data_IF_733415945902
#
_entry.id   IF_733415945902
#
_cell.length_a   1.000
_cell.length_b   1.000
_cell.length_c   1.000
_cell.angle_alpha   90.00
_cell.angle_beta   90.00
_cell.angle_gamma   90.00
#
_symmetry.space_group_name_H-M   'P 1'
#
loop_
_entity.id
_entity.type
_entity.pdbx_description
1 polymer ?
#
# COMPACT_ATOMS: atom_id res chain seq x y z
N UNK A 1 -6.30 8.85 -19.52
CA UNK A 1 -5.25 7.49 -19.59
C UNK A 1 -5.27 6.86 -18.03
N UNK A 2 -4.25 7.44 -16.98
CA UNK A 2 -3.70 7.10 -15.96
C UNK A 2 -5.02 6.42 -14.90
N UNK A 3 -6.03 7.09 -14.83
CA UNK A 3 -7.43 6.51 -14.01
C UNK A 3 -7.73 5.11 -14.82
N UNK A 4 -7.97 5.46 -16.03
CA UNK A 4 -8.61 4.21 -16.31
C UNK A 4 -7.60 2.90 -16.54
N UNK A 5 -6.73 2.88 -16.91
CA UNK A 5 -5.30 2.15 -16.09
C UNK A 5 -5.08 1.63 -15.60
N UNK A 6 -5.16 2.47 -14.36
CA UNK A 6 -4.93 2.64 -12.84
C UNK A 6 -6.01 1.26 -12.25
N UNK A 7 -7.43 1.34 -13.23
CA UNK A 7 -9.00 0.70 -12.46
C UNK A 7 -8.55 -0.50 -12.87
N UNK A 8 -8.13 -0.71 -14.06
CA UNK A 8 -8.06 -1.71 -15.33
C UNK A 8 -6.97 -3.09 -14.53
N UNK A 9 -5.68 -2.19 -14.27
CA UNK A 9 -4.40 -2.99 -14.07
C UNK A 9 -4.81 -3.72 -12.33
N UNK A 10 -4.87 -2.61 -11.44
CA UNK A 10 -4.68 -2.41 -10.33
C UNK A 10 -5.51 -4.14 -9.64
N UNK A 11 -6.52 -4.46 -10.33
CA UNK A 11 -7.26 -5.76 -9.56
C UNK A 11 -6.50 -7.19 -10.04
N UNK A 12 -5.50 -6.95 -10.99
CA UNK A 12 -4.90 -8.32 -11.35
C UNK A 12 -3.68 -8.70 -10.38
N UNK A 13 -3.16 -7.55 -9.44
CA UNK A 13 -1.93 -7.93 -8.75
C UNK A 13 -1.91 -8.24 -7.33
N UNK A 14 -3.43 -8.69 -7.16
CA UNK A 14 -3.52 -9.36 -5.63
C UNK A 14 -2.73 -10.34 -5.56
N UNK A 15 -2.39 -11.41 -6.22
CA UNK A 15 -1.46 -12.57 -6.46
C UNK A 15 -0.34 -12.31 -5.86
N UNK A 16 0.36 -11.04 -6.19
CA UNK A 16 1.67 -10.77 -5.65
C UNK A 16 2.10 -10.62 -3.85
N UNK A 17 0.91 -10.74 -3.67
CA UNK A 17 0.61 -11.09 -1.84
C UNK A 17 1.08 -12.59 -1.70
N UNK A 18 1.08 -13.59 -2.68
CA UNK A 18 1.04 -15.36 -2.36
C UNK A 18 2.04 -15.62 -3.11
N UNK A 19 2.94 -15.08 -3.45
CA UNK A 19 4.23 -15.33 -4.19
C UNK A 19 5.06 -16.45 -2.93
N UNK A 20 5.14 -17.50 -3.84
CA UNK A 20 5.47 -18.81 -2.99
C UNK A 20 4.84 -19.44 -1.93
N UNK A 21 3.62 -19.03 -2.00
CA UNK A 21 2.50 -19.84 -1.30
C UNK A 21 1.91 -21.20 -2.07
N UNK A 22 1.02 -21.87 -1.56
CA UNK A 22 0.31 -22.47 -2.17
C UNK A 22 -0.91 -22.25 -3.21
N UNK A 23 -0.66 -20.60 -3.66
CA UNK A 23 -1.41 -20.63 -4.67
C UNK A 23 -0.58 -20.99 -6.13
N UNK A 24 -1.30 -21.21 -7.53
CA UNK A 24 -0.42 -21.76 -8.64
C UNK A 24 0.38 -20.53 -9.27
N UNK A 25 1.48 -21.37 -9.83
CA UNK A 25 2.37 -20.85 -10.33
C UNK A 25 2.17 -20.23 -11.24
N UNK A 26 0.79 -19.70 -11.77
CA UNK A 26 0.51 -19.19 -13.37
C UNK A 26 0.19 -17.96 -12.68
N UNK A 27 -1.04 -18.04 -11.64
CA UNK A 27 -1.68 -16.67 -11.28
C UNK A 27 -1.07 -15.98 -10.43
N UNK A 28 0.28 -16.80 -9.64
CA UNK A 28 1.95 -15.51 -9.33
C UNK A 28 2.33 -15.23 -10.16
N UNK A 29 2.65 -15.69 -10.99
CA UNK A 29 3.47 -14.35 -12.73
C UNK A 29 2.68 -13.40 -13.35
N UNK A 30 1.15 -14.12 -13.04
CA UNK A 30 0.26 -13.05 -13.74
C UNK A 30 0.19 -11.76 -12.65
N UNK A 31 -0.16 -12.34 -11.41
CA UNK A 31 0.48 -10.83 -10.66
C UNK A 31 1.25 -10.40 -10.33
N UNK A 32 2.60 -10.70 -10.44
CA UNK A 32 3.71 -10.17 -11.04
C UNK A 32 4.00 -9.04 -11.87
N UNK A 33 3.73 -9.94 -13.35
CA UNK A 33 3.41 -8.89 -14.77
C UNK A 33 2.27 -7.67 -14.36
N UNK A 34 1.32 -7.72 -13.81
CA UNK A 34 0.65 -7.13 -14.18
C UNK A 34 1.00 -5.42 -12.98
N UNK A 35 1.74 -6.14 -11.37
CA UNK A 35 2.30 -5.53 -10.55
C UNK A 35 3.70 -4.21 -11.11
N UNK A 36 4.62 -5.12 -12.21
CA UNK A 36 5.27 -4.13 -12.84
C UNK A 36 4.82 -3.19 -14.14
N UNK A 37 3.12 -3.39 -14.51
CA UNK A 37 2.54 -2.65 -15.26
C UNK A 37 2.13 -1.55 -14.74
N UNK A 38 1.44 -1.65 -13.26
CA UNK A 38 0.91 -0.70 -12.52
C UNK A 38 1.82 0.21 -11.97
N UNK A 39 3.25 0.35 -12.13
CA UNK A 39 4.10 1.55 -12.35
C UNK A 39 4.08 2.36 -12.56
N UNK A 40 3.52 2.65 -14.77
CA UNK A 40 3.08 3.23 -15.14
C UNK A 40 2.12 4.55 -14.95
N UNK A 41 0.82 3.66 -14.91
CA UNK A 41 -0.51 4.61 -14.51
C UNK A 41 -0.47 5.26 -12.95
N UNK A 42 0.05 4.60 -12.19
CA UNK A 42 0.13 4.71 -10.87
C UNK A 42 1.62 6.41 -11.18
N UNK A 43 2.32 5.96 -11.49
CA UNK A 43 3.76 7.58 -11.38
C UNK A 43 2.95 8.53 -12.61
N UNK A 44 1.74 7.74 -13.61
CA UNK A 44 1.55 8.85 -14.47
C UNK A 44 0.29 10.06 -13.28
N UNK A 45 0.06 9.61 -12.16
CA UNK A 45 -0.41 10.32 -11.33
C UNK A 45 -0.06 10.74 -10.22
N UNK A 46 1.46 10.69 -9.90
CA UNK A 46 2.08 11.07 -9.45
C UNK A 46 3.02 12.04 -10.44
N UNK A 47 3.14 12.03 -11.14
CA UNK A 47 4.06 13.41 -12.15
C UNK A 47 2.79 13.97 -12.58
N UNK A 48 1.68 13.97 -12.93
CA UNK A 48 0.48 14.86 -13.54
C UNK A 48 0.44 15.20 -11.94
N UNK A 49 0.49 14.88 -10.53
CA UNK A 49 0.32 16.28 -9.27
C UNK A 49 1.48 16.91 -9.39
N UNK A 50 2.44 16.36 -9.47
CA UNK A 50 4.37 17.36 -9.51
C UNK A 50 4.18 18.32 -10.23
N UNK A 51 4.27 18.00 -11.80
CA UNK A 51 4.39 18.51 -13.07
C UNK A 51 2.96 20.15 -13.22
N UNK A 52 2.31 19.56 -12.27
CA UNK A 52 1.56 21.19 -12.31
C UNK A 52 2.26 21.81 -11.06
N UNK A 53 2.92 21.51 -10.53
CA UNK A 53 3.62 22.98 -9.55
C UNK A 53 4.75 23.22 -10.68
N UNK A 54 4.84 22.83 -11.93
CA UNK A 54 6.04 23.40 -12.74
C UNK A 54 5.60 25.01 -12.71
N UNK A 55 7.01 25.49 -12.08
CA UNK A 55 6.91 27.20 -12.43
C UNK A 55 6.25 27.68 -10.94
N UNK A 56 5.67 26.84 -9.81
CA UNK A 56 5.06 27.29 -8.87
C UNK A 56 5.89 26.78 -7.56
N UNK A 57 6.98 26.27 -7.81
CA UNK A 57 8.09 25.28 -6.47
C UNK A 57 8.22 26.31 -5.57
N UNK A 58 8.18 27.76 -5.67
CA UNK A 58 8.47 28.72 -4.87
C UNK A 58 7.03 28.86 -3.60
N UNK A 59 5.79 28.54 -3.99
CA UNK A 59 4.49 28.58 -3.28
C UNK A 59 4.98 27.08 -1.80
N UNK A 60 5.24 26.49 -2.57
CA UNK A 60 5.57 25.18 -1.66
C UNK A 60 6.33 25.70 -0.78
N UNK A 61 7.51 26.02 -0.28
CA UNK A 61 8.14 26.97 0.63
C UNK A 61 7.26 27.77 1.99
N UNK A 62 6.00 28.26 1.40
CA UNK A 62 5.48 29.24 1.90
C UNK A 62 3.89 28.63 2.39
N UNK A 63 3.08 27.54 1.61
CA UNK A 63 2.18 27.32 2.11
C UNK A 63 2.30 26.09 2.62
N UNK A 64 2.42 25.27 3.47
CA UNK A 64 1.87 24.48 4.56
C UNK A 64 0.90 23.19 3.30
N UNK A 65 -0.35 23.88 3.22
CA UNK A 65 -1.20 22.58 2.32
C UNK A 65 -0.24 22.23 1.22
N UNK A 66 0.39 22.94 -0.03
CA UNK A 66 1.18 22.38 -0.55
C UNK A 66 2.78 21.78 -0.39
N UNK A 67 2.96 21.95 1.18
CA UNK A 67 3.74 20.88 1.42
C UNK A 67 3.38 19.30 1.93
N UNK A 68 2.40 19.82 2.53
CA UNK A 68 1.57 18.29 2.80
C UNK A 68 1.23 17.29 1.15
N UNK A 69 0.77 17.98 0.50
CA UNK A 69 0.69 17.58 -0.84
C UNK A 69 1.72 17.46 -1.48
N UNK A 70 2.80 17.93 -1.67
CA UNK A 70 4.15 17.49 -2.41
C UNK A 70 4.60 16.16 -2.09
N UNK A 71 4.76 16.01 -0.37
CA UNK A 71 5.49 15.50 0.40
C UNK A 71 4.64 13.75 0.01
N UNK A 72 2.99 14.06 0.22
CA UNK A 72 2.18 13.43 -0.12
C UNK A 72 2.62 12.06 -1.61
N UNK A 73 2.42 13.15 -2.59
CA UNK A 73 2.82 12.83 -4.25
C UNK A 73 4.26 11.92 -3.96
N UNK A 74 5.03 12.37 -2.99
CA UNK A 74 6.14 11.65 -3.44
C UNK A 74 6.22 10.32 -2.57
N UNK A 75 5.68 10.19 -1.18
CA UNK A 75 5.32 9.16 -0.88
C UNK A 75 5.12 7.91 -1.76
N UNK A 76 3.98 8.57 -2.53
CA UNK A 76 3.46 7.56 -3.35
C UNK A 76 3.70 7.20 -4.19
N UNK A 77 4.62 8.21 -4.67
CA UNK A 77 5.76 7.70 -6.08
C UNK A 77 6.46 6.73 -5.40
N UNK A 78 7.07 6.59 -4.40
CA UNK A 78 7.79 5.80 -3.52
C UNK A 78 7.34 4.89 -3.33
N UNK A 79 5.66 4.62 -2.97
CA UNK A 79 5.40 3.28 -2.46
C UNK A 79 4.90 2.58 -3.64
N UNK A 80 4.14 3.29 -4.76
CA UNK A 80 4.07 2.48 -6.22
C UNK A 80 5.35 2.26 -7.16
N UNK A 81 6.00 2.44 -6.02
CA UNK A 81 7.46 1.73 -7.11
C UNK A 81 7.69 0.61 -6.34
N UNK A 82 7.97 1.01 -5.01
CA UNK A 82 8.22 -0.31 -3.97
C UNK A 82 7.45 -1.43 -3.98
N UNK A 83 6.16 -1.34 -4.22
CA UNK A 83 4.77 -2.19 -4.50
C UNK A 83 5.37 -3.16 -5.42
N UNK A 84 5.66 -2.85 -6.93
CA UNK A 84 6.05 -3.65 -7.98
C UNK A 84 7.15 -4.14 -7.52
N UNK A 85 8.57 -3.67 -7.23
CA UNK A 85 9.47 -4.25 -6.90
C UNK A 85 9.99 -5.37 -5.65
N UNK A 86 8.34 -4.98 -5.18
CA UNK A 86 8.09 -6.45 -3.56
C UNK A 86 7.28 -7.58 -4.74
N UNK A 87 7.22 -7.69 -5.88
CA UNK A 87 5.74 -8.26 -6.57
C UNK A 87 7.09 -8.82 -7.16
N UNK A 88 8.08 -8.64 -7.66
CA UNK A 88 9.38 -9.53 -7.97
C UNK A 88 9.62 -10.33 -7.20
N UNK A 89 9.70 -11.95 -7.52
CA UNK A 89 9.67 -13.13 -6.67
C UNK A 89 11.25 -13.24 -5.79
N UNK A 90 12.35 -12.67 -6.18
CA UNK A 90 14.01 -12.42 -5.57
C UNK A 90 13.55 -11.69 -4.90
N UNK A 91 12.84 -10.26 -4.89
CA UNK A 91 12.57 -9.32 -3.70
C UNK A 91 11.80 -10.08 -2.69
N UNK A 92 10.57 -10.63 -2.85
CA UNK A 92 9.60 -11.19 -2.22
C UNK A 92 9.85 -12.02 -1.84
N UNK A 93 11.35 -12.92 -2.15
CA UNK A 93 11.63 -13.82 -1.05
C UNK A 93 12.13 -13.38 -0.16
N UNK A 94 12.87 -12.16 0.12
CA UNK A 94 13.10 -11.56 1.39
C UNK A 94 12.31 -10.94 2.12
N UNK A 95 11.64 -10.03 1.26
CA UNK A 95 11.13 -8.80 1.87
C UNK A 95 9.48 -9.62 2.54
N UNK A 96 9.20 -10.72 1.67
CA UNK A 96 7.73 -11.01 2.65
C UNK A 96 7.98 -11.57 3.70
N UNK A 97 7.02 -11.26 4.69
CA UNK A 97 6.75 -11.88 6.08
C UNK A 97 8.07 -11.39 7.13
N UNK A 98 8.33 -10.07 6.47
CA UNK A 98 9.15 -8.87 7.15
C UNK A 98 8.69 -7.62 7.52
N UNK A 99 9.37 -6.72 8.24
CA UNK A 99 9.10 -5.67 8.48
C UNK A 99 9.38 -4.78 7.23
N UNK A 100 9.72 -5.22 6.19
CA UNK A 100 9.53 -4.34 4.89
C UNK A 100 8.41 -4.08 4.35
N UNK A 101 7.56 -5.13 4.60
CA UNK A 101 6.41 -4.75 4.27
C UNK A 101 5.36 -3.76 5.08
N UNK A 102 5.69 -4.24 6.02
CA UNK A 102 5.45 -2.85 7.43
C UNK A 102 6.01 -1.69 6.94
N UNK A 103 7.11 -1.59 6.68
CA UNK A 103 7.80 0.02 5.72
C UNK A 103 6.75 0.24 5.10
N UNK A 104 6.83 -0.35 3.68
CA UNK A 104 5.87 -0.14 2.25
C UNK A 104 4.55 0.09 2.96
N UNK A 105 3.91 -0.25 3.63
CA UNK A 105 2.26 0.28 3.72
C UNK A 105 2.28 1.53 4.33
N UNK A 106 3.29 1.82 5.63
CA UNK A 106 3.41 2.67 6.28
C UNK A 106 3.38 4.55 5.19
N UNK A 107 4.78 3.79 4.26
CA UNK A 107 4.38 4.44 3.30
C UNK A 107 3.64 5.17 2.53
N UNK A 108 2.96 4.64 1.92
CA UNK A 108 1.95 4.63 1.62
C UNK A 108 0.62 5.17 2.76
N UNK A 109 0.43 4.90 3.64
CA UNK A 109 -0.73 4.94 4.08
C UNK A 109 -0.30 6.07 5.48
N UNK A 110 0.74 6.74 5.58
CA UNK A 110 1.26 8.01 7.20
C UNK A 110 1.59 8.55 5.59
N UNK A 111 2.14 8.52 4.57
CA UNK A 111 3.61 9.14 3.58
C UNK A 111 2.41 9.73 2.73
N UNK A 112 1.67 9.07 2.00
CA UNK A 112 0.77 9.20 0.92
C UNK A 112 -0.66 9.78 1.53
N UNK A 113 -1.62 8.84 1.81
CA UNK A 113 -2.83 8.98 2.21
C UNK A 113 -2.98 9.81 3.68
N UNK A 114 -2.59 9.95 4.47
CA UNK A 114 -2.45 10.89 5.23
C UNK A 114 -1.90 12.43 4.89
N UNK A 115 -0.88 12.24 4.83
CA UNK A 115 -0.65 13.66 4.67
C UNK A 115 -1.24 14.04 3.20
N UNK A 116 -1.91 13.87 2.45
CA UNK A 116 -2.80 13.91 1.45
C UNK A 116 -4.47 14.49 2.27
N UNK A 117 -4.71 13.75 2.75
CA UNK A 117 -5.69 14.05 3.60
C UNK A 117 -5.54 15.06 4.38
N UNK A 118 -3.96 15.04 5.33
CA UNK A 118 -4.07 16.45 6.01
C UNK A 118 -4.00 17.81 4.79
N UNK A 119 -3.20 17.71 4.32
CA UNK A 119 -3.55 19.00 3.16
C UNK A 119 -4.69 19.05 2.69
N UNK A 120 -5.79 18.29 2.30
CA UNK A 120 -6.85 18.51 1.66
C UNK A 120 -8.00 19.30 3.11
N UNK A 121 -7.62 18.86 4.59
CA UNK A 121 -8.82 19.47 5.34
C UNK A 121 -8.31 20.69 5.81
N UNK A 122 -6.71 20.86 5.63
CA UNK A 122 -6.28 22.11 5.39
C UNK A 122 -6.57 23.18 4.88
N UNK A 123 -6.96 23.01 3.40
CA UNK A 123 -7.87 23.64 2.15
C UNK A 123 -8.95 23.70 2.71
N UNK A 124 -9.76 22.70 2.92
CA UNK A 124 -11.20 22.40 3.01
C UNK A 124 -12.03 23.41 4.20
N UNK A 125 -11.47 22.76 5.28
CA UNK A 125 -12.20 23.51 5.86
C UNK A 125 -11.86 24.81 6.43
N UNK A 126 -10.99 25.85 6.14
CA UNK A 126 -11.03 26.83 6.16
C UNK A 126 -12.15 27.91 4.91
N UNK A 127 -12.41 27.48 4.07
CA UNK A 127 -13.15 27.32 2.85
C UNK A 127 -14.52 27.14 3.24
N UNK A 128 -15.13 26.05 3.89
CA UNK A 128 -16.45 25.77 4.47
C UNK A 128 -16.87 26.65 5.59
N UNK A 129 -15.84 26.87 5.90
CA UNK A 129 -16.51 27.74 7.40
C UNK A 129 -16.08 29.32 7.11
N UNK A 130 -15.88 29.49 6.08
CA UNK A 130 -15.76 30.77 5.16
C UNK A 130 -14.45 31.85 6.73
N UNK A 131 -13.59 30.84 6.51
CA UNK A 131 -12.61 31.66 8.18
C UNK A 131 -10.87 31.73 7.33
N UNK A 132 -10.33 31.75 7.93
CA UNK A 132 -8.84 31.60 7.96
C UNK A 132 -8.57 30.45 8.82
N UNK A 133 -7.26 29.76 8.39
CA UNK A 133 -7.15 28.97 9.28
C UNK A 133 -6.64 29.64 10.62
N UNK A 134 -7.25 28.76 11.94
CA UNK A 134 -6.69 29.68 13.46
C UNK A 134 -5.41 29.67 13.36
N UNK A 135 -4.41 28.84 13.35
CA UNK A 135 -2.49 29.11 13.05
C UNK A 135 -1.77 28.45 12.37
N UNK A 136 -1.32 28.61 11.02
CA UNK A 136 -0.62 28.50 9.98
C UNK A 136 0.82 28.09 10.83
N UNK A 137 1.59 28.58 11.74
CA UNK A 137 2.32 28.14 12.60
C UNK A 137 2.27 26.31 13.05
N UNK A 138 1.00 26.56 13.88
CA UNK A 138 0.69 25.37 14.12
C UNK A 138 0.66 23.87 12.92
N UNK A 139 -0.32 24.27 11.43
CA UNK A 139 0.08 23.45 10.92
C UNK A 139 1.25 23.04 10.43
N UNK A 140 1.98 24.21 10.73
CA UNK A 140 3.70 23.69 9.52
C UNK A 140 4.28 22.83 10.73
N UNK A 141 4.12 23.20 12.21
CA UNK A 141 4.32 22.13 13.07
C UNK A 141 3.91 20.44 12.96
N UNK A 142 2.72 20.87 12.48
CA UNK A 142 2.18 18.92 11.93
C UNK A 142 3.31 18.56 11.14
N UNK A 143 3.24 19.45 9.75
CA UNK A 143 3.96 19.01 8.76
C UNK A 143 5.36 18.54 9.31
N UNK A 144 6.10 19.35 9.96
CA UNK A 144 7.47 18.84 10.44
C UNK A 144 7.40 17.74 11.13
N UNK A 145 7.00 17.67 12.60
CA UNK A 145 6.39 16.44 13.60
C UNK A 145 5.80 15.11 12.81
N UNK A 146 4.71 15.21 11.96
CA UNK A 146 4.28 14.65 11.18
C UNK A 146 5.60 14.08 9.88
N UNK A 147 6.65 14.42 9.55
CA UNK A 147 7.51 14.00 8.67
C UNK A 147 8.41 13.62 8.98
N UNK A 148 9.10 13.94 10.29
CA UNK A 148 10.05 13.18 11.32
C UNK A 148 9.57 11.85 11.48
N UNK A 149 8.11 11.86 11.73
CA UNK A 149 7.03 10.21 12.61
C UNK A 149 7.07 9.89 11.45
N UNK A 150 7.03 10.11 10.20
CA UNK A 150 7.15 9.01 9.10
C UNK A 150 8.71 8.52 8.27
N UNK A 151 9.49 9.25 8.66
CA UNK A 151 11.04 8.41 8.80
C UNK A 151 11.43 8.12 9.70
N UNK A 152 10.98 8.56 10.78
CA UNK A 152 11.26 7.21 12.39
C UNK A 152 10.21 6.42 11.98
N UNK A 153 9.55 6.22 11.45
CA UNK A 153 8.61 4.55 11.26
C UNK A 153 9.27 3.97 10.06
N UNK A 154 9.52 4.71 9.07
CA UNK A 154 9.78 3.82 7.24
C UNK A 154 11.24 3.36 7.72
N UNK A 155 12.01 4.04 8.04
CA UNK A 155 13.41 3.76 7.92
C UNK A 155 13.80 2.47 9.02
N UNK A 156 13.49 2.49 10.14
CA UNK A 156 14.11 1.71 11.27
C UNK A 156 13.15 0.14 10.84
N UNK A 157 11.91 0.11 9.78
CA UNK A 157 11.18 -0.93 9.58
C UNK A 157 11.67 -1.66 8.21
N UNK A 158 12.50 -0.81 6.87
CA UNK A 158 13.17 -0.69 6.36
C UNK A 158 14.50 -1.81 6.49
N UNK A 159 15.27 -1.07 7.57
CA UNK A 159 16.26 -2.16 8.39
C UNK A 159 16.33 -3.66 8.95
N UNK A 160 14.95 -3.07 9.63
CA UNK A 160 14.97 -4.44 10.91
C UNK A 160 14.24 -6.08 9.21
N UNK A 161 13.05 -5.17 8.20
CA UNK A 161 12.91 -5.93 7.27
C UNK A 161 14.17 -6.89 6.45
N UNK A 162 15.42 -5.92 6.38
CA UNK A 162 16.59 -6.56 6.01
C UNK A 162 17.07 -7.40 6.49
N UNK A 163 17.50 -7.07 7.89
CA UNK A 163 18.03 -8.29 9.31
C UNK A 163 17.59 -9.05 9.47
N UNK A 164 15.50 -9.26 9.09
CA UNK A 164 15.29 -10.29 9.23
C UNK A 164 15.50 -11.23 8.25
N UNK A 165 14.88 -10.87 6.80
CA UNK A 165 15.03 -11.49 5.61
C UNK A 165 16.29 -12.28 5.68
N UNK A 166 17.24 -11.64 5.85
CA UNK A 166 19.41 -12.17 5.83
C UNK A 166 19.27 -13.29 6.94
N UNK A 167 19.18 -12.34 8.37
CA UNK A 167 19.23 -13.43 9.32
C UNK A 167 18.11 -14.49 8.87
N UNK A 168 17.27 -14.68 8.09
CA UNK A 168 16.27 -16.34 8.22
C UNK A 168 17.07 -17.05 7.31
N UNK A 169 17.60 -16.51 5.96
CA UNK A 169 18.01 -16.96 5.06
C UNK A 169 19.70 -17.71 5.62
N UNK A 170 20.27 -17.13 6.57
CA UNK A 170 21.69 -17.38 6.59
C UNK A 170 21.96 -18.65 7.38
N UNK A 171 22.70 -19.28 6.39
CA UNK A 171 23.80 -20.51 6.63
C UNK A 171 25.01 -20.83 6.64
N UNK A 172 25.26 -21.70 8.04
CA UNK A 172 27.02 -21.56 8.31
C UNK A 172 27.40 -22.48 6.74
N UNK A 173 29.34 -22.49 7.42
CA UNK A 173 29.50 -23.32 5.76
C UNK A 173 29.15 -24.66 5.96
N UNK A 174 28.84 -25.22 7.37
CA UNK A 174 28.32 -26.69 7.66
C UNK A 174 27.06 -26.71 6.61
N UNK A 175 26.80 -25.84 6.54
CA UNK A 175 25.15 -25.88 5.84
C UNK A 175 24.06 -25.85 6.51
N UNK A 176 24.63 -25.54 8.19
CA UNK A 176 23.25 -25.40 8.92
C UNK A 176 22.39 -23.99 9.29
N UNK A 177 21.51 -23.86 9.93
CA UNK A 177 20.83 -22.57 9.99
C UNK A 177 21.63 -21.93 11.06
N UNK A 178 22.07 -20.43 10.80
CA UNK A 178 23.08 -19.61 11.85
C UNK A 178 21.96 -19.05 12.79
N UNK A 179 20.78 -18.64 12.65
CA UNK A 179 19.91 -18.48 13.41
C UNK A 179 18.65 -19.33 13.31
N UNK A 180 18.92 -20.48 14.24
CA UNK A 180 17.93 -21.70 13.60
C UNK A 180 16.55 -20.79 15.18
N UNK A 181 16.68 -20.33 16.05
CA UNK A 181 16.13 -19.93 16.92
C UNK A 181 15.39 -18.47 16.36
N UNK A 182 14.60 -18.11 16.18
CA UNK A 182 13.31 -17.35 15.78
C UNK A 182 13.55 -16.03 16.93
N UNK A 183 13.56 -16.21 17.80
CA UNK A 183 14.04 -15.69 18.96
C UNK A 183 15.15 -14.48 18.91
N UNK A 184 15.87 -14.92 18.54
CA UNK A 184 17.45 -14.27 18.34
C UNK A 184 17.23 -13.17 17.39
N UNK A 185 16.43 -13.57 16.25
CA UNK A 185 15.96 -12.28 15.19
C UNK A 185 15.23 -11.29 16.03
N UNK A 186 14.12 -11.74 16.60
CA UNK A 186 13.12 -10.81 17.46
C UNK A 186 14.31 -9.99 18.51
N UNK A 187 14.95 -10.28 19.27
CA UNK A 187 15.42 -9.71 19.90
C UNK A 187 16.37 -8.65 19.09
N UNK A 188 17.07 -9.11 18.20
CA UNK A 188 17.87 -8.19 17.11
C UNK A 188 16.85 -6.86 16.73
N UNK A 189 15.74 -6.95 16.39
CA UNK A 189 14.83 -5.95 15.70
C UNK A 189 14.28 -4.96 16.83
N UNK A 190 14.43 -4.97 18.25
CA UNK A 190 14.02 -4.68 19.20
C UNK A 190 14.09 -3.07 18.84
N UNK A 191 15.13 -2.55 18.87
CA UNK A 191 15.31 -1.47 18.52
C UNK A 191 15.17 -0.62 17.44
N UNK A 192 14.98 -0.93 16.16
CA UNK A 192 13.97 -0.40 15.23
C UNK A 192 12.28 -0.78 15.94
N UNK A 193 12.00 -1.26 16.38
CA UNK A 193 10.59 -1.68 16.73
C UNK A 193 10.23 -0.25 17.96
N UNK A 194 11.03 -0.13 18.88
CA UNK A 194 11.39 1.01 19.48
C UNK A 194 11.56 2.32 18.79
N UNK A 195 12.45 2.58 17.30
CA UNK A 195 12.18 3.87 16.90
C UNK A 195 10.74 4.30 16.34
N UNK A 196 10.48 2.98 15.33
CA UNK A 196 8.81 3.17 14.85
C UNK A 196 7.86 3.28 16.11
N UNK A 197 7.87 2.81 17.20
CA UNK A 197 6.88 3.15 18.13
C UNK A 197 7.30 4.76 18.27
N UNK A 198 8.64 5.39 18.27
CA UNK A 198 8.75 6.84 18.42
C UNK A 198 8.07 7.95 17.16
N UNK A 199 8.37 7.17 16.06
CA UNK A 199 7.74 7.97 14.85
C UNK A 199 6.38 7.93 14.85
N UNK A 200 5.79 6.21 15.45
CA UNK A 200 4.14 6.73 15.27
C UNK A 200 3.54 7.41 16.29
N UNK A 201 4.34 7.59 17.32
CA UNK A 201 4.11 8.60 18.39
C UNK A 201 3.97 10.11 17.80
N UNK A 202 5.26 10.61 17.08
CA UNK A 202 5.56 11.98 16.20
C UNK A 202 4.11 12.49 15.52
N UNK A 203 3.95 11.67 14.71
CA UNK A 203 2.90 11.35 13.66
C UNK A 203 1.69 11.75 14.32
N UNK A 204 1.25 10.94 15.15
CA UNK A 204 -0.20 11.04 16.39
C UNK A 204 -0.64 12.20 16.97
N UNK A 205 1.29 12.92 17.50
CA UNK A 205 0.77 14.47 18.26
C UNK A 205 0.93 15.39 17.13
N UNK A 206 1.07 14.89 15.60
CA UNK A 206 1.11 16.13 14.63
C UNK A 206 -0.75 15.86 14.52
N UNK A 207 -0.94 15.02 14.38
CA UNK A 207 -2.59 14.40 14.17
C UNK A 207 -3.36 15.18 14.65
N UNK A 208 -2.94 15.26 16.27
CA UNK A 208 -3.71 15.56 16.98
C UNK A 208 -3.38 17.18 16.81
N UNK A 209 -2.35 17.64 16.65
CA UNK A 209 -2.54 19.25 16.58
C UNK A 209 -2.99 19.73 15.30
N UNK A 210 -2.95 19.10 14.54
CA UNK A 210 -4.45 19.07 13.75
C UNK A 210 -5.81 19.31 13.75
N UNK A 211 -6.56 18.44 14.59
CA UNK A 211 -7.59 17.96 15.07
C UNK A 211 -8.10 19.63 15.77
N UNK A 212 -6.58 19.74 16.68
CA UNK A 212 -6.85 21.31 17.49
C UNK A 212 -6.94 22.17 16.90
N UNK A 213 -6.27 22.34 15.82
CA UNK A 213 -6.21 23.54 15.22
C UNK A 213 -7.64 23.73 14.13
N UNK A 214 -7.93 22.57 13.41
CA UNK A 214 -9.22 22.16 12.68
C UNK A 214 -10.16 23.07 13.80
N UNK A 215 -10.41 21.88 14.68
CA UNK A 215 -11.81 22.51 15.45
C UNK A 215 -11.45 24.03 16.12
N UNK A 216 -10.93 24.57 16.09
CA UNK A 216 -10.32 26.44 16.36
C UNK A 216 -10.88 26.98 15.34
N UNK A 217 -10.58 26.68 14.07
CA UNK A 217 -10.94 26.84 12.78
C UNK A 217 -12.48 27.22 12.48
N UNK A 218 -13.01 26.12 12.39
CA UNK A 218 -14.45 25.74 12.88
C UNK A 218 -14.96 26.60 13.58
N UNK A 219 -14.75 26.68 14.95
CA UNK A 219 -15.38 27.49 15.93
C UNK A 219 -15.06 29.07 15.82
N UNK A 220 -14.21 29.60 15.09
CA UNK A 220 -13.68 30.59 14.63
C UNK A 220 -15.06 30.87 13.08
N UNK A 221 -15.22 30.08 12.81
CA UNK A 221 -15.94 30.30 11.03
C UNK A 221 -17.40 29.99 11.70
N UNK A 222 -18.45 29.99 10.17
CA UNK A 222 -19.48 29.87 10.37
C UNK A 222 -19.71 28.63 9.08
N UNK A 223 -20.38 27.65 9.25
CA UNK A 223 -20.79 26.35 8.68
C UNK A 223 -21.83 27.08 7.31
N UNK A 224 -21.03 26.86 6.16
CA UNK A 224 -21.95 27.23 5.00
C UNK A 224 -22.52 25.20 4.78
N UNK A 225 -23.33 25.52 5.43
CA UNK A 225 -24.14 24.51 4.85
C UNK A 225 -24.52 23.66 3.47
N UNK A 226 -25.08 24.21 3.00
CA UNK A 226 -25.13 23.95 1.53
C UNK A 226 -24.64 25.21 0.70
N UNK A 227 -23.95 25.11 -0.38
CA UNK A 227 -23.79 26.01 -1.49
C UNK A 227 -24.09 25.51 -2.93
N UNK A 228 -24.49 26.58 -3.92
CA UNK A 228 -24.94 26.07 -5.31
C UNK A 228 -23.62 25.34 -5.73
N UNK A 229 -23.52 24.46 -6.43
CA UNK A 229 -22.92 23.76 -6.95
C UNK A 229 -23.24 23.35 -8.68
N UNK A 230 -22.17 23.59 -9.83
CA UNK A 230 -22.44 22.90 -11.07
C UNK A 230 -21.06 22.67 -11.71
N UNK A 231 -21.05 21.61 -12.14
CA UNK A 231 -20.06 21.78 -13.07
C UNK A 231 -20.24 21.67 -14.25
N UNK A 232 -18.93 22.15 -14.80
CA UNK A 232 -18.58 23.07 -16.29
C UNK A 232 -19.63 21.76 -17.33
N UNK A 233 -20.18 22.83 -18.06
CA UNK A 233 -21.21 21.85 -19.19
C UNK A 233 -19.43 21.39 -19.77
N UNK A 234 -20.11 20.24 -20.83
CA UNK A 234 -19.05 19.37 -21.13
C UNK A 234 -18.41 19.47 -22.42
N UNK A 235 -17.45 20.42 -23.01
CA UNK A 235 -16.71 20.68 -24.19
C UNK A 235 -17.37 20.01 -25.69
N UNK A 236 -18.42 20.89 -26.29
CA UNK A 236 -18.67 20.26 -27.41
C UNK A 236 -17.78 19.74 -28.53
N UNK A 237 -16.35 20.79 -28.60
CA UNK A 237 -15.75 21.05 -29.29
C UNK A 237 -14.01 20.35 -28.64
N UNK A 238 -13.36 20.04 -29.53
CA UNK A 238 -11.97 19.39 -28.93
C UNK A 238 -11.40 20.43 -29.79
N UNK A 239 -10.66 21.69 -28.55
CA UNK A 239 -9.66 22.95 -29.00
C UNK A 239 -7.98 22.58 -29.07
N UNK A 240 -7.95 21.38 -28.32
CA UNK A 240 -6.53 20.99 -28.33
C UNK A 240 -6.35 19.68 -29.24
N UNK A 241 -6.10 19.86 -30.23
CA UNK A 241 -5.56 18.36 -31.19
C UNK A 241 -3.89 18.11 -31.04
N UNK A 242 -3.09 17.28 -30.10
CA UNK A 242 -1.98 16.93 -30.52
C UNK A 242 -2.27 16.10 -32.19
N UNK A 243 -1.48 15.82 -33.05
CA UNK A 243 -1.40 15.45 -34.14
C UNK A 243 -0.89 14.11 -33.76
N UNK A 244 -0.59 13.68 -32.97
CA UNK A 244 -0.45 12.24 -32.51
C UNK A 244 -1.13 11.11 -32.17
N UNK A 245 -2.56 12.46 -31.57
CA UNK A 245 -3.41 11.45 -30.76
C UNK A 245 -4.44 10.71 -31.73
N UNK A 246 -4.44 9.19 -31.57
CA UNK A 246 -5.31 8.49 -32.33
C UNK A 246 -6.73 8.46 -32.16
N UNK A 247 -7.30 9.07 -32.57
CA UNK A 247 -8.76 9.94 -31.95
C UNK A 247 -10.15 9.20 -31.74
N UNK A 248 -9.88 7.57 -31.79
CA UNK A 248 -10.49 6.18 -31.77
C UNK A 248 -10.99 5.78 -30.32
N UNK A 249 -10.16 5.99 -29.31
CA UNK A 249 -10.45 5.91 -28.37
C UNK A 249 -11.54 6.83 -27.34
N UNK A 250 -11.13 8.36 -27.96
CA UNK A 250 -11.70 9.14 -26.97
C UNK A 250 -13.12 9.08 -27.33
N UNK A 251 -13.73 8.54 -27.73
CA UNK A 251 -15.37 8.12 -28.01
C UNK A 251 -16.05 7.69 -26.43
N UNK A 252 -14.99 6.75 -26.54
CA UNK A 252 -15.34 5.82 -24.73
C UNK A 252 -14.62 6.94 -23.49
N UNK A 253 -13.39 6.88 -23.63
CA UNK A 253 -13.16 8.28 -22.74
C UNK A 253 -13.99 9.26 -22.10
N UNK A 254 -14.74 10.35 -23.44
CA UNK A 254 -15.58 11.27 -23.13
C UNK A 254 -17.04 10.80 -22.16
N UNK A 255 -16.96 9.21 -22.23
CA UNK A 255 -18.36 8.95 -21.71
C UNK A 255 -18.59 7.74 -20.64
N UNK A 256 -17.75 9.18 -19.38
CA UNK A 256 -17.48 8.20 -17.94
C UNK A 256 -18.15 6.90 -17.86
N UNK A 257 -19.64 7.19 -17.89
CA UNK A 257 -20.59 6.40 -17.36
C UNK A 257 -20.17 5.11 -18.02
N UNK A 258 -20.45 5.06 -19.56
CA UNK A 258 -20.05 3.79 -20.36
C UNK A 258 -19.20 3.10 -20.45
N UNK A 259 -17.81 3.83 -20.46
CA UNK A 259 -16.83 3.50 -20.13
C UNK A 259 -16.86 2.67 -19.13
N UNK A 260 -16.93 3.57 -18.23
CA UNK A 260 -17.35 2.44 -16.03
C UNK A 260 -18.09 1.21 -16.11
N UNK A 261 -18.84 1.18 -17.05
CA UNK A 261 -20.10 -0.17 -17.22
C UNK A 261 -18.73 -0.99 -17.87
N UNK A 262 -18.76 -0.49 -19.18
CA UNK A 262 -17.82 -1.71 -20.04
C UNK A 262 -16.31 -2.06 -19.19
N UNK A 263 -15.79 -1.36 -18.45
CA UNK A 263 -14.78 -1.34 -17.70
C UNK A 263 -15.45 -2.75 -16.81
N UNK A 264 -16.27 -2.51 -15.94
CA UNK A 264 -16.90 -3.27 -14.46
C UNK A 264 -17.01 -4.55 -15.49
N UNK A 265 -18.09 -4.85 -17.09
CA UNK A 265 -17.76 -6.06 -17.58
C UNK A 265 -16.53 -6.43 -17.39
N UNK A 266 -15.92 -5.96 -18.09
CA UNK A 266 -14.06 -6.67 -18.45
C UNK A 266 -14.05 -6.94 -17.12
N UNK A 267 -13.72 -6.28 -16.13
CA UNK A 267 -13.39 -6.62 -14.80
C UNK A 267 -13.83 -7.92 -14.02
N UNK A 268 -15.10 -7.80 -14.45
CA UNK A 268 -15.84 -9.52 -13.76
C UNK A 268 -15.56 -10.68 -14.56
N UNK A 269 -15.32 -10.28 -15.93
CA UNK A 269 -15.18 -12.01 -16.89
C UNK A 269 -13.59 -11.96 -16.74
N UNK A 270 -12.54 -11.08 -16.03
CA UNK A 270 -11.63 -11.28 -16.06
C UNK A 270 -11.30 -11.81 -14.59
N UNK A 271 -12.08 -11.68 -13.56
CA UNK A 271 -11.98 -11.66 -12.28
C UNK A 271 -12.14 -13.48 -12.20
N UNK A 272 -13.31 -13.38 -13.09
CA UNK A 272 -14.33 -15.12 -13.21
C UNK A 272 -12.89 -15.81 -14.01
N UNK A 273 -11.87 -15.44 -14.59
CA UNK A 273 -11.44 -16.18 -15.54
C UNK A 273 -10.51 -16.15 -14.84
N UNK A 274 -9.58 -15.27 -13.49
CA UNK A 274 -8.57 -15.52 -12.41
C UNK A 274 -9.15 -16.66 -11.85
N UNK A 275 -10.24 -17.02 -10.99
CA UNK A 275 -11.00 -17.39 -9.73
C UNK A 275 -10.84 -18.89 -10.45
N UNK A 276 -11.82 -19.01 -11.24
CA UNK A 276 -12.96 -20.29 -11.49
C UNK A 276 -11.59 -21.20 -12.06
N UNK A 277 -10.69 -21.28 -12.29
CA UNK A 277 -9.61 -22.20 -13.02
C UNK A 277 -8.89 -22.67 -11.41
N UNK A 278 -9.23 -21.85 -10.42
CA UNK A 278 -8.33 -22.32 -8.98
C UNK A 278 -9.61 -23.37 -8.14
N UNK A 279 -10.80 -22.88 -8.59
CA UNK A 279 -11.71 -23.84 -8.03
C UNK A 279 -12.27 -24.96 -8.50
N UNK A 280 -11.95 -24.91 -9.76
CA UNK A 280 -12.74 -25.63 -10.47
C UNK A 280 -11.47 -27.09 -11.39
N UNK A 281 -10.41 -26.65 -11.21
CA UNK A 281 -9.19 -27.67 -11.78
C UNK A 281 -8.67 -28.43 -10.28
N UNK A 282 -8.98 -29.56 -10.48
CA UNK A 282 -8.30 -30.33 -9.42
C UNK A 282 -6.95 -30.26 -9.26
N UNK A 283 -6.37 -30.64 -10.55
CA UNK A 283 -4.50 -30.50 -10.51
C UNK A 283 -4.47 -29.15 -10.15
N UNK A 284 -4.88 -28.21 -9.67
CA UNK A 284 -4.13 -26.82 -9.40
C UNK A 284 -4.17 -27.07 -7.63
N UNK A 285 -5.44 -27.23 -6.83
CA UNK A 285 -5.05 -27.59 -5.98
C UNK A 285 -5.04 -29.69 -5.03
N UNK A 286 -3.58 -29.91 -5.33
CA UNK A 286 -3.53 -31.37 -5.75
C UNK A 286 -3.46 -32.08 -3.85
N UNK A 287 -4.44 -32.16 -3.51
CA UNK A 287 -4.58 -33.02 -2.14
C UNK A 287 -3.71 -33.52 -1.80
N UNK A 288 -3.21 -33.40 -0.92
CA UNK A 288 -1.90 -34.53 -0.05
C UNK A 288 -2.67 -35.75 0.77
N UNK A 289 -2.25 -36.96 0.08
CA UNK A 289 -3.00 -38.09 0.79
C UNK A 289 -2.58 -38.20 2.15
N UNK A 290 -1.98 -37.54 2.81
CA UNK A 290 -1.43 -37.30 4.77
C UNK A 290 -2.05 -36.13 5.24
N UNK A 291 -3.42 -35.21 4.37
CA UNK A 291 -3.94 -33.46 5.12
C UNK A 291 -5.10 -35.29 5.24
N UNK A 292 -5.42 -35.46 6.69
CA UNK A 292 -6.80 -35.74 7.06
C UNK A 292 -7.40 -34.71 7.90
N UNK A 293 -8.95 -35.09 8.19
CA UNK A 293 -10.08 -34.35 9.53
C UNK A 293 -9.22 -34.67 10.45
N UNK A 294 -9.06 -32.90 10.83
CA UNK A 294 -8.10 -33.30 12.31
C UNK A 294 -9.58 -34.12 13.73
N UNK A 295 -8.61 -34.69 14.37
CA UNK A 295 -9.49 -35.57 15.21
C UNK A 295 -10.16 -34.53 16.37
N UNK A 296 -11.14 -34.90 17.03
CA UNK A 296 -11.87 -33.70 17.99
C UNK A 296 -10.68 -33.28 18.98
N UNK A 297 -9.54 -33.95 19.20
CA UNK A 297 -8.39 -33.57 20.19
C UNK A 297 -7.72 -32.28 19.68
N UNK A 298 -7.49 -32.98 18.55
CA UNK A 298 -6.64 -31.46 17.67
C UNK A 298 -7.77 -30.61 17.28
N UNK A 299 -8.76 -30.77 17.06
CA UNK A 299 -9.67 -29.88 17.02
C UNK A 299 -9.73 -28.68 17.99
N UNK A 300 -9.64 -29.04 19.42
CA UNK A 300 -9.47 -29.02 20.90
C UNK A 300 -8.12 -27.67 20.82
N UNK A 301 -6.79 -28.57 20.19
CA UNK A 301 -5.83 -27.83 20.73
C UNK A 301 -5.56 -26.86 19.44
N UNK A 302 -6.15 -27.16 18.64
CA UNK A 302 -6.19 -25.63 17.77
C UNK A 302 -6.86 -24.35 18.34
N UNK A 303 -8.33 -24.87 18.49
CA UNK A 303 -9.31 -24.02 19.30
C UNK A 303 -8.78 -22.85 20.30
N UNK A 304 -7.42 -23.60 21.47
CA UNK A 304 -6.90 -23.42 22.39
C UNK A 304 -5.55 -22.53 21.97
N UNK A 305 -5.02 -22.94 20.89
CA UNK A 305 -3.63 -22.29 20.14
C UNK A 305 -4.37 -20.77 19.35
N UNK A 306 -4.89 -21.07 18.54
CA UNK A 306 -6.23 -19.88 18.57
C UNK A 306 -6.76 -18.88 18.96
N UNK A 307 -7.15 -19.13 20.39
CA UNK A 307 -7.77 -18.70 21.77
C UNK A 307 -6.68 -17.88 22.18
N UNK A 308 -5.29 -18.48 22.98
CA UNK A 308 -4.08 -18.14 23.43
C UNK A 308 -3.22 -17.53 21.94
N UNK A 309 -3.91 -16.84 21.24
CA UNK A 309 -3.17 -16.26 20.03
C UNK A 309 -1.60 -16.72 19.60
N UNK A 310 -1.32 -18.05 19.82
CA UNK A 310 -0.70 -18.55 18.93
C UNK A 310 -0.19 -18.33 17.82
N UNK A 311 -1.27 -18.52 16.92
CA UNK A 311 -1.32 -18.37 15.76
C UNK A 311 -0.64 -16.69 14.91
N UNK A 312 -0.84 -15.76 16.12
CA UNK A 312 0.16 -14.72 15.75
C UNK A 312 1.01 -14.53 15.89
N UNK A 313 2.65 -15.87 16.09
CA UNK A 313 3.53 -15.72 16.27
C UNK A 313 4.22 -17.06 14.67
N UNK A 314 3.26 -18.08 14.41
CA UNK A 314 3.70 -18.96 13.81
C UNK A 314 2.85 -18.83 12.52
N UNK A 315 3.47 -18.55 11.05
CA UNK A 315 2.81 -18.16 9.84
C UNK A 315 2.27 -19.58 9.56
N UNK A 316 1.04 -19.67 9.32
CA UNK A 316 0.36 -20.41 8.81
C UNK A 316 0.83 -21.45 7.11
N UNK A 317 2.04 -20.60 6.66
CA UNK A 317 2.82 -20.76 5.14
C UNK A 317 4.02 -21.10 5.75
N UNK A 318 4.14 -21.89 5.13
CA UNK A 318 5.78 -22.41 4.73
C UNK A 318 6.45 -22.07 3.25
N UNK A 319 6.78 -21.55 3.41
CA UNK A 319 7.41 -21.09 1.58
C UNK A 319 8.39 -22.10 1.13
N UNK A 320 8.65 -22.73 -0.12
CA UNK A 320 9.83 -23.70 -0.72
C UNK A 320 11.00 -22.98 -1.10
N UNK A 321 11.63 -22.31 0.14
CA UNK A 321 12.89 -22.28 0.40
C UNK A 321 13.46 -22.95 1.56
N UNK A 322 14.64 -23.54 1.28
CA UNK A 322 15.18 -24.33 1.89
C UNK A 322 15.54 -23.76 3.53
N UNK A 323 15.64 -22.49 3.67
CA UNK A 323 15.84 -21.87 5.37
C UNK A 323 14.65 -21.94 5.82
N UNK A 324 13.75 -22.14 5.26
CA UNK A 324 12.02 -22.65 5.95
C UNK A 324 11.61 -23.55 6.14
N UNK A 325 12.29 -24.59 5.19
CA UNK A 325 12.17 -26.03 5.23
C UNK A 325 12.91 -27.11 6.21
N UNK A 326 13.86 -26.45 6.19
CA UNK A 326 15.30 -26.63 7.31
C UNK A 326 14.74 -26.41 8.85
N UNK A 327 13.48 -24.85 8.54
CA UNK A 327 13.57 -24.73 10.33
C UNK A 327 11.99 -25.30 10.82
N UNK A 328 11.10 -25.65 9.56
CA UNK A 328 9.88 -25.63 10.12
C UNK A 328 9.36 -26.82 9.72
N UNK A 329 9.88 -27.45 8.37
CA UNK A 329 9.64 -28.73 7.92
C UNK A 329 9.13 -28.62 6.36
N UNK A 330 8.28 -29.29 5.81
CA UNK A 330 7.93 -29.51 4.44
C UNK A 330 6.91 -27.89 3.84
N UNK A 331 6.78 -27.55 3.01
CA UNK A 331 6.36 -26.42 2.43
C UNK A 331 4.58 -26.60 2.30
N UNK A 332 4.29 -25.60 2.85
CA UNK A 332 2.91 -25.58 2.50
C UNK A 332 2.12 -25.74 1.04
N UNK A 333 1.23 -26.49 0.99
CA UNK A 333 0.60 -26.90 -0.39
C UNK A 333 -0.85 -26.70 -0.58
N UNK A 334 -1.81 -26.46 -1.27
CA UNK A 334 -2.96 -26.38 -1.36
C UNK A 334 -3.73 -27.44 -1.33
#
# INVERSE_FOLDING_TARGET
LHFWSLIFIYIWAGPHHLLYTSLPGWAQSLGVAFSIMLIAPSWGGMINGLLTLRGAWDKVREDVTLKFMVVALTAYGMATFEGPLLSLKQINGVAHFTDWIVAHVHVGALGWNGFLTFGVLYWLIPRIYKTELFSKKLASFHFWIGTLGILFYAIPMYWAGFTQGLMWKEFTDEGLLKYANFLTTTLQIIPMHILRSIGGALYLIGAIAMTYNLAKTMLQGKLVADEAAEAMPLEKEITHEDPADKKWHRVLERKPMKFMVISMIVILIGGMVEMMPTFTIESNVPTIASVKPYSPLELEGRDLYIKEGCVNCHSQTIRPFRSETERYGEYSKA
#
